data_IF_031479624183
#
_entry.id   IF_031479624183
#
_cell.length_a   1.000
_cell.length_b   1.000
_cell.length_c   1.000
_cell.angle_alpha   90.00
_cell.angle_beta   90.00
_cell.angle_gamma   90.00
#
_symmetry.space_group_name_H-M   'P 1'
#
loop_
_entity.id
_entity.type
_entity.pdbx_description
1 polymer ?
#
# COMPACT_ATOMS: atom_id res chain seq x y z
N UNK A 1 35.69 -34.18 23.08
CA UNK A 1 35.29 -33.02 24.34
C UNK A 1 34.72 -31.82 23.51
N UNK A 2 33.31 -31.49 23.59
CA UNK A 2 32.48 -30.81 22.65
C UNK A 2 32.39 -29.65 23.66
N UNK A 3 33.09 -28.39 23.34
CA UNK A 3 32.70 -27.42 24.12
C UNK A 3 31.70 -26.48 23.90
N UNK A 4 30.49 -27.67 24.33
CA UNK A 4 28.81 -26.51 24.71
C UNK A 4 28.87 -26.15 25.41
N UNK A 5 28.65 -25.16 25.77
CA UNK A 5 27.67 -24.11 26.35
C UNK A 5 28.14 -23.71 28.18
N UNK A 6 29.93 -23.67 27.51
CA UNK A 6 30.78 -22.46 28.38
C UNK A 6 29.81 -20.99 28.25
N UNK A 7 28.84 -20.52 28.28
CA UNK A 7 28.48 -19.60 28.47
C UNK A 7 27.73 -18.43 30.19
N UNK A 8 28.80 -17.90 30.62
CA UNK A 8 28.77 -16.64 30.49
C UNK A 8 27.81 -16.02 31.93
N UNK A 9 28.62 -15.24 32.77
CA UNK A 9 27.88 -14.20 33.73
C UNK A 9 26.35 -15.02 34.50
N UNK A 10 26.37 -15.90 35.05
CA UNK A 10 25.19 -16.30 36.07
C UNK A 10 25.16 -15.63 37.75
N UNK A 11 24.09 -14.53 37.48
CA UNK A 11 23.96 -14.41 39.03
C UNK A 11 22.19 -15.09 39.65
N UNK A 12 22.46 -15.78 40.31
CA UNK A 12 21.47 -16.71 41.33
C UNK A 12 20.16 -15.63 41.65
N UNK A 13 20.16 -14.35 42.18
CA UNK A 13 19.04 -14.32 42.84
C UNK A 13 19.13 -12.58 42.46
N UNK A 14 20.01 -11.65 42.86
CA UNK A 14 20.14 -10.16 42.30
C UNK A 14 20.39 -9.44 41.86
N UNK A 15 20.49 -8.99 40.52
CA UNK A 15 21.12 -8.26 39.82
C UNK A 15 21.04 -6.34 40.00
N UNK A 16 21.94 -6.29 40.99
CA UNK A 16 21.28 -4.70 41.00
C UNK A 16 22.70 -3.44 40.06
N UNK A 17 21.58 -2.75 39.36
CA UNK A 17 22.49 -1.63 39.03
C UNK A 17 22.40 -0.08 39.37
N UNK A 18 23.27 -0.42 39.91
CA UNK A 18 23.71 1.61 40.64
C UNK A 18 23.92 2.62 39.51
N UNK A 19 24.67 2.67 38.76
CA UNK A 19 25.23 2.84 37.68
C UNK A 19 25.91 2.25 36.17
N UNK A 20 25.62 2.86 35.10
CA UNK A 20 26.63 2.20 34.41
C UNK A 20 25.39 1.33 33.63
N UNK A 21 26.11 0.24 32.45
CA UNK A 21 25.27 -0.61 32.18
C UNK A 21 26.61 -2.02 31.70
N UNK A 22 25.93 -2.81 31.30
CA UNK A 22 26.33 -4.31 31.39
C UNK A 22 26.29 -4.82 30.20
N UNK A 23 27.70 -4.81 29.36
CA UNK A 23 27.60 -5.29 27.90
C UNK A 23 28.14 -6.48 27.90
N UNK A 24 27.09 -7.40 27.15
CA UNK A 24 26.75 -8.98 26.54
C UNK A 24 28.01 -9.36 25.27
N UNK A 25 28.61 -8.31 24.66
CA UNK A 25 29.56 -8.33 23.74
C UNK A 25 29.64 -9.79 22.91
N UNK A 26 28.54 -10.32 22.79
CA UNK A 26 28.36 -11.68 22.34
C UNK A 26 27.91 -12.64 23.17
N UNK A 27 27.84 -12.67 24.46
CA UNK A 27 27.87 -13.36 25.27
C UNK A 27 26.77 -13.65 26.39
N UNK A 28 25.94 -14.54 27.41
CA UNK A 28 25.29 -14.65 27.96
C UNK A 28 24.87 -14.13 29.66
N UNK A 29 23.65 -13.91 29.79
CA UNK A 29 23.26 -13.70 30.98
C UNK A 29 22.22 -14.22 31.81
N UNK A 30 22.59 -14.98 32.44
CA UNK A 30 21.58 -16.05 33.25
C UNK A 30 21.41 -15.44 34.96
N UNK A 31 19.93 -14.62 34.90
CA UNK A 31 19.79 -14.56 36.58
C UNK A 31 18.65 -15.09 36.93
N UNK A 32 18.72 -16.04 38.68
CA UNK A 32 17.88 -16.45 39.02
C UNK A 32 18.39 -18.10 39.03
N UNK A 33 17.87 -18.73 40.02
CA UNK A 33 18.31 -20.24 40.72
C UNK A 33 16.88 -20.92 40.55
N UNK A 34 16.26 -21.79 39.79
CA UNK A 34 15.17 -22.16 40.10
C UNK A 34 13.68 -21.00 39.45
N UNK A 35 14.47 -19.60 39.61
CA UNK A 35 12.96 -18.82 40.04
C UNK A 35 13.44 -17.83 38.58
N UNK A 36 13.03 -16.46 38.71
CA UNK A 36 13.10 -15.70 37.59
C UNK A 36 14.35 -14.45 38.57
N UNK A 37 14.32 -14.74 39.60
CA UNK A 37 15.54 -13.99 39.86
C UNK A 37 15.02 -12.70 39.79
N UNK A 38 15.57 -10.75 40.39
CA UNK A 38 15.44 -9.77 40.36
C UNK A 38 16.23 -9.33 39.93
N UNK A 39 16.25 -8.18 39.10
CA UNK A 39 16.79 -7.18 38.42
C UNK A 39 16.07 -5.91 39.29
N UNK A 40 16.90 -5.02 39.72
CA UNK A 40 16.79 -3.76 40.39
C UNK A 40 17.46 -2.35 40.07
N UNK A 41 17.03 -1.77 39.85
CA UNK A 41 17.82 -0.39 39.90
C UNK A 41 17.99 -0.05 38.48
N UNK A 42 17.34 -0.78 37.44
CA UNK A 42 17.74 -0.53 36.08
C UNK A 42 16.68 0.93 35.55
N UNK A 43 16.95 1.07 34.50
CA UNK A 43 16.37 2.64 33.98
C UNK A 43 16.67 2.61 32.71
N UNK A 44 16.82 3.71 31.42
CA UNK A 44 17.11 4.56 30.11
C UNK A 44 18.58 4.64 30.62
N UNK A 45 19.23 4.61 31.48
CA UNK A 45 20.73 4.87 31.83
C UNK A 45 21.77 3.53 32.22
N UNK A 46 20.77 2.58 32.65
CA UNK A 46 21.24 1.02 33.56
C UNK A 46 20.37 0.27 33.06
N UNK A 47 21.18 -0.97 32.40
CA UNK A 47 20.37 -1.95 31.76
C UNK A 47 21.73 -2.79 31.09
N UNK A 48 21.28 -3.86 30.25
CA UNK A 48 21.77 -4.80 29.82
C UNK A 48 21.89 -4.32 28.34
N UNK A 49 23.26 -4.72 27.95
CA UNK A 49 23.54 -4.07 26.27
C UNK A 49 23.74 -5.64 25.53
N UNK A 50 22.58 -5.47 24.58
CA UNK A 50 22.86 -6.88 23.90
C UNK A 50 23.22 -7.04 22.46
N UNK A 51 23.51 -5.68 22.20
CA UNK A 51 24.89 -5.38 20.89
C UNK A 51 23.50 -4.87 20.03
N UNK A 52 24.17 -4.29 18.68
CA UNK A 52 23.04 -3.58 17.50
C UNK A 52 22.72 -5.06 16.49
N UNK A 53 23.77 -5.68 16.45
CA UNK A 53 23.60 -6.62 15.21
C UNK A 53 23.19 -8.24 15.55
N UNK A 54 22.65 -8.65 14.50
CA UNK A 54 21.37 -9.70 14.73
C UNK A 54 22.14 -10.90 15.42
N UNK A 55 23.61 -11.26 15.56
CA UNK A 55 24.34 -12.25 16.40
C UNK A 55 24.24 -11.85 17.29
N UNK A 56 24.36 -11.99 18.42
CA UNK A 56 24.75 -11.45 20.25
C UNK A 56 23.75 -12.26 21.35
N UNK A 57 24.22 -11.96 22.94
CA UNK A 57 24.53 -12.97 23.70
C UNK A 57 22.64 -12.64 24.25
N UNK A 58 22.03 -13.23 25.22
CA UNK A 58 20.79 -12.97 25.57
C UNK A 58 20.81 -13.12 27.58
N UNK A 59 20.16 -11.90 27.43
CA UNK A 59 19.55 -12.30 29.06
C UNK A 59 18.51 -13.16 29.14
N UNK A 60 18.75 -14.17 30.31
CA UNK A 60 18.17 -15.33 30.60
C UNK A 60 17.60 -15.14 31.83
N UNK A 61 16.07 -15.26 32.22
CA UNK A 61 15.45 -15.44 33.47
C UNK A 61 15.28 -16.96 33.37
N UNK A 62 15.93 -17.61 34.69
CA UNK A 62 15.98 -19.14 34.78
C UNK A 62 14.58 -19.73 34.90
N UNK A 63 13.79 -19.22 35.66
CA UNK A 63 12.02 -20.27 35.79
C UNK A 63 11.27 -19.08 35.63
N UNK A 64 11.05 -18.47 34.80
CA UNK A 64 9.66 -17.31 34.86
C UNK A 64 8.02 -18.82 35.36
N UNK A 65 7.38 -18.18 36.02
CA UNK A 65 5.64 -18.77 36.48
C UNK A 65 4.45 -17.61 36.09
N UNK A 66 3.19 -17.85 35.53
CA UNK A 66 2.55 -17.32 35.67
C UNK A 66 2.36 -16.50 37.62
N UNK A 67 2.84 -16.80 38.02
CA UNK A 67 2.72 -15.89 39.26
C UNK A 67 3.53 -14.93 39.82
N UNK A 68 4.75 -14.75 38.32
CA UNK A 68 5.41 -13.74 38.63
C UNK A 68 5.38 -12.32 38.06
N UNK A 69 4.00 -12.47 37.57
CA UNK A 69 3.39 -11.22 36.99
C UNK A 69 4.41 -10.55 35.85
N UNK A 70 4.49 -9.61 35.82
CA UNK A 70 5.29 -8.96 34.46
C UNK A 70 6.97 -8.74 34.52
N UNK A 71 7.74 -9.72 34.21
CA UNK A 71 9.05 -10.06 34.73
C UNK A 71 9.75 -9.32 33.54
N UNK A 72 10.23 -8.04 33.43
CA UNK A 72 10.76 -7.16 33.09
C UNK A 72 12.06 -7.60 32.36
N UNK A 73 12.56 -7.78 31.39
CA UNK A 73 14.39 -7.55 30.60
C UNK A 73 14.97 -6.59 30.46
N UNK A 74 15.35 -5.68 31.26
CA UNK A 74 15.98 -4.11 31.00
C UNK A 74 16.81 -4.49 29.94
N UNK A 75 17.09 -4.21 28.56
CA UNK A 75 17.67 -4.55 27.91
C UNK A 75 17.82 -3.36 26.56
N UNK A 76 18.95 -3.26 26.10
CA UNK A 76 19.03 -2.19 25.17
C UNK A 76 20.43 -2.22 24.17
N UNK A 77 20.16 -1.95 22.63
CA UNK A 77 21.65 -2.53 21.92
C UNK A 77 22.47 -1.65 22.04
N UNK A 78 22.86 -0.51 22.41
CA UNK A 78 23.95 0.50 22.95
C UNK A 78 23.64 1.27 23.98
N UNK A 79 24.72 2.18 24.09
CA UNK A 79 24.38 3.49 25.31
C UNK A 79 23.11 4.35 24.66
N UNK A 80 22.88 4.73 24.07
CA UNK A 80 21.79 5.15 23.53
C UNK A 80 20.56 4.78 23.48
N UNK A 81 20.18 3.53 23.45
CA UNK A 81 19.07 3.11 22.70
C UNK A 81 18.40 2.06 24.27
N UNK A 82 17.69 2.48 24.61
CA UNK A 82 16.97 1.30 26.17
C UNK A 82 15.19 1.04 25.12
N UNK A 83 15.46 -0.31 25.23
CA UNK A 83 14.89 -1.27 24.33
C UNK A 83 14.17 -2.69 25.14
N UNK A 84 13.64 -1.96 26.36
CA UNK A 84 13.27 -3.43 27.31
C UNK A 84 11.99 -4.01 27.14
N UNK A 85 11.71 -5.07 27.19
CA UNK A 85 10.75 -6.03 27.22
C UNK A 85 10.20 -6.52 28.49
N UNK A 86 8.42 -6.73 28.54
CA UNK A 86 8.42 -7.47 29.92
C UNK A 86 7.64 -8.56 29.39
N UNK A 87 7.65 -9.62 30.45
CA UNK A 87 6.80 -10.92 29.72
C UNK A 87 6.15 -11.60 30.87
N UNK A 88 4.89 -11.76 30.46
CA UNK A 88 3.62 -11.89 31.59
C UNK A 88 3.26 -13.82 31.16
N UNK A 89 3.83 -14.66 31.96
CA UNK A 89 3.35 -15.87 31.67
C UNK A 89 2.00 -15.70 31.91
N UNK A 90 0.79 -16.40 30.89
CA UNK A 90 -0.16 -16.97 30.96
C UNK A 90 -0.53 -18.79 31.46
N UNK A 91 0.19 -19.34 30.77
CA UNK A 91 0.39 -20.93 31.22
C UNK A 91 1.95 -21.54 30.94
N UNK A 92 2.21 -22.82 32.10
CA UNK A 92 3.76 -23.23 31.62
C UNK A 92 4.65 -22.53 32.43
N UNK A 93 5.82 -22.80 32.73
CA UNK A 93 6.98 -22.14 33.38
C UNK A 93 8.02 -22.84 32.80
N UNK A 94 9.21 -21.34 32.87
CA UNK A 94 10.25 -22.38 31.75
C UNK A 94 11.22 -20.79 32.20
N UNK A 95 12.53 -21.34 31.10
CA UNK A 95 13.69 -19.99 30.75
C UNK A 95 13.36 -19.47 30.01
N UNK A 96 13.36 -18.20 30.30
CA UNK A 96 13.16 -17.53 28.50
C UNK A 96 14.71 -16.53 28.40
N UNK A 97 15.18 -16.43 27.39
CA UNK A 97 16.03 -15.55 27.08
C UNK A 97 15.62 -14.36 25.82
N UNK A 98 16.05 -13.13 26.16
CA UNK A 98 15.70 -12.21 25.57
C UNK A 98 16.70 -11.55 24.76
N UNK A 99 16.52 -10.67 23.67
CA UNK A 99 17.82 -10.14 23.47
C UNK A 99 16.67 -8.91 22.34
N UNK A 100 17.79 -7.65 22.07
CA UNK A 100 16.69 -6.39 20.78
C UNK A 100 18.15 -6.14 20.55
N UNK A 101 18.17 -5.86 18.87
CA UNK A 101 19.06 -5.93 18.05
C UNK A 101 18.53 -4.35 16.77
N UNK A 102 19.48 -3.39 16.35
CA UNK A 102 18.80 -2.73 15.65
C UNK A 102 17.89 -3.53 13.93
N UNK A 103 17.23 -2.44 13.70
CA UNK A 103 16.55 -2.62 12.60
C UNK A 103 15.06 -3.56 12.53
N UNK A 104 14.69 -3.45 11.46
CA UNK A 104 13.50 -4.88 11.51
C UNK A 104 13.89 -4.99 9.89
N UNK A 105 14.50 -6.52 9.69
CA UNK A 105 15.12 -7.06 8.38
C UNK A 105 13.35 -8.14 7.86
N UNK A 106 13.22 -8.03 6.75
CA UNK A 106 11.92 -8.55 5.62
C UNK A 106 11.53 -10.14 6.27
N UNK A 107 13.13 -10.53 6.50
CA UNK A 107 12.81 -11.83 6.69
C UNK A 107 13.64 -12.35 8.53
N UNK A 108 13.09 -11.45 9.50
CA UNK A 108 13.44 -11.76 10.35
C UNK A 108 15.08 -10.89 10.89
N UNK A 109 16.07 -11.34 9.97
CA UNK A 109 17.35 -11.10 10.81
C UNK A 109 18.49 -11.09 8.88
N UNK A 110 17.66 -10.87 7.59
CA UNK A 110 18.15 -10.74 6.82
C UNK A 110 17.55 -10.24 5.64
N UNK A 111 17.97 -10.13 4.41
CA UNK A 111 17.14 -9.08 3.12
C UNK A 111 16.68 -8.19 3.94
N UNK A 112 16.19 -7.38 3.15
CA UNK A 112 16.19 -5.51 3.11
C UNK A 112 15.09 -5.10 4.52
N UNK A 113 15.60 -3.93 5.05
CA UNK A 113 15.72 -3.15 6.01
C UNK A 113 14.34 -2.73 5.81
N UNK A 114 13.44 -2.77 6.56
CA UNK A 114 12.00 -2.17 6.73
C UNK A 114 11.60 -1.43 8.03
N UNK A 115 12.72 -0.24 8.15
CA UNK A 115 12.56 0.65 8.80
C UNK A 115 11.55 1.84 9.08
N UNK A 116 10.70 2.09 7.84
CA UNK A 116 9.69 3.12 7.32
C UNK A 116 8.80 2.63 8.13
N UNK A 117 8.12 1.80 8.36
CA UNK A 117 6.87 1.81 9.58
C UNK A 117 6.88 1.18 10.58
N UNK A 118 8.10 0.85 10.95
CA UNK A 118 8.71 0.07 12.36
C UNK A 118 8.93 0.82 13.15
N UNK A 119 9.24 0.56 14.64
CA UNK A 119 10.06 0.74 15.64
C UNK A 119 11.41 0.39 14.87
N UNK A 120 12.82 0.57 14.82
CA UNK A 120 13.80 0.00 14.16
C UNK A 120 14.61 -0.72 15.37
N UNK A 121 14.22 -1.42 15.93
CA UNK A 121 14.19 -2.36 17.19
C UNK A 121 13.72 -3.58 16.45
N UNK A 122 14.52 -5.04 16.87
CA UNK A 122 13.44 -6.29 16.91
C UNK A 122 14.05 -7.09 17.88
N UNK A 123 13.45 -7.21 18.79
CA UNK A 123 13.20 -8.31 19.78
C UNK A 123 13.15 -9.62 19.60
N UNK A 124 14.19 -10.39 19.79
CA UNK A 124 14.41 -12.00 20.15
C UNK A 124 14.19 -12.49 21.26
N UNK A 125 12.98 -13.57 21.48
CA UNK A 125 12.34 -14.19 21.96
C UNK A 125 13.18 -15.99 22.09
N UNK A 126 13.87 -16.09 23.05
CA UNK A 126 14.23 -18.03 22.96
C UNK A 126 13.41 -18.36 24.09
N UNK A 127 12.83 -19.41 24.20
CA UNK A 127 12.47 -20.24 25.42
C UNK A 127 13.26 -21.96 25.09
N UNK A 128 13.66 -22.11 26.18
CA UNK A 128 14.00 -23.64 26.43
C UNK A 128 12.91 -24.46 26.46
N UNK A 129 11.61 -24.00 26.93
CA UNK A 129 10.65 -24.95 26.89
C UNK A 129 9.37 -24.44 25.99
N UNK A 130 9.18 -25.84 25.42
CA UNK A 130 7.88 -25.36 24.27
C UNK A 130 6.68 -25.40 25.12
N UNK A 131 5.60 -24.62 24.33
CA UNK A 131 4.29 -24.39 24.24
C UNK A 131 4.30 -23.36 25.47
N UNK A 132 4.98 -22.68 26.11
CA UNK A 132 4.85 -21.26 27.44
C UNK A 132 3.72 -20.55 26.71
N UNK A 133 2.91 -19.92 27.16
CA UNK A 133 1.44 -19.17 26.75
C UNK A 133 2.27 -17.58 27.44
N UNK A 134 1.89 -16.71 26.89
CA UNK A 134 2.78 -15.08 27.27
C UNK A 134 1.93 -14.08 26.41
N UNK A 135 1.95 -12.97 27.36
CA UNK A 135 1.28 -11.37 26.79
C UNK A 135 3.06 -10.62 27.16
N UNK A 136 3.19 -10.20 25.91
CA UNK A 136 4.75 -9.07 26.32
C UNK A 136 4.40 -7.84 25.91
N UNK A 137 4.94 -6.87 26.67
CA UNK A 137 5.44 -5.52 26.39
C UNK A 137 6.64 -4.95 25.76
N UNK A 138 6.55 -4.66 24.88
CA UNK A 138 7.93 -3.85 24.35
C UNK A 138 8.00 -2.68 24.36
N UNK A 139 9.02 -1.81 25.25
CA UNK A 139 8.92 -0.54 25.16
C UNK A 139 10.45 0.12 24.15
N UNK A 140 10.02 1.34 23.47
CA UNK A 140 10.57 1.89 22.42
C UNK A 140 11.09 3.46 22.79
N UNK A 141 12.39 4.06 22.49
CA UNK A 141 12.33 5.70 23.16
C UNK A 141 12.06 6.19 21.33
N UNK A 142 11.38 7.27 21.44
CA UNK A 142 10.92 7.79 19.92
C UNK A 142 12.26 8.35 19.27
N UNK A 143 13.23 8.18 19.45
CA UNK A 143 14.19 8.34 18.93
C UNK A 143 14.83 6.73 17.33
N UNK A 144 14.06 5.86 18.24
CA UNK A 144 14.06 4.72 17.17
C UNK A 144 12.66 4.39 16.38
N UNK A 145 12.07 5.43 16.62
CA UNK A 145 10.88 5.01 15.71
C UNK A 145 11.34 5.40 14.22
N UNK A 146 10.72 4.65 13.26
CA UNK A 146 10.78 5.35 11.62
C UNK A 146 9.91 6.68 11.13
N UNK A 147 10.50 6.90 10.25
CA UNK A 147 9.88 8.16 9.69
C UNK A 147 8.21 8.06 9.58
N UNK A 148 7.88 7.01 9.49
CA UNK A 148 6.65 6.95 9.21
C UNK A 148 5.30 6.42 10.35
N UNK A 149 6.31 5.81 11.49
CA UNK A 149 5.94 5.24 12.33
C UNK A 149 5.13 6.45 13.24
N UNK A 150 6.06 7.76 13.62
CA UNK A 150 5.67 8.26 15.31
C UNK A 150 4.34 9.30 14.49
N UNK A 151 4.51 9.58 13.16
CA UNK A 151 2.58 10.11 13.17
C UNK A 151 1.59 9.08 13.27
N UNK A 152 1.18 7.76 13.46
CA UNK A 152 0.64 6.80 13.48
C UNK A 152 1.04 6.09 15.16
N UNK A 153 1.32 6.42 16.06
CA UNK A 153 1.29 5.59 17.14
C UNK A 153 0.18 5.02 17.44
N UNK A 154 -0.83 6.09 17.63
CA UNK A 154 -2.10 5.27 18.30
C UNK A 154 -2.72 4.18 17.17
N UNK A 155 -2.43 3.86 16.55
CA UNK A 155 -2.52 2.53 15.68
C UNK A 155 -1.36 1.73 15.60
N UNK A 156 -0.54 1.73 16.91
CA UNK A 156 0.63 0.96 16.83
C UNK A 156 0.29 -0.72 17.57
N UNK A 157 1.33 -1.68 16.81
CA UNK A 157 0.83 -2.70 17.74
C UNK A 157 2.14 -3.71 17.89
N UNK A 158 1.96 -4.75 18.19
CA UNK A 158 3.51 -5.67 18.18
C UNK A 158 3.16 -6.84 17.09
N UNK A 159 4.26 -6.82 16.11
CA UNK A 159 4.32 -7.94 15.16
C UNK A 159 5.39 -8.98 15.41
N UNK A 160 4.77 -10.18 15.07
CA UNK A 160 5.74 -11.22 15.48
C UNK A 160 6.14 -11.98 13.80
N UNK A 161 7.04 -12.41 13.75
CA UNK A 161 7.30 -12.74 12.16
C UNK A 161 6.81 -14.29 12.48
N UNK A 162 6.21 -14.85 11.35
CA UNK A 162 5.97 -15.77 10.79
C UNK A 162 6.71 -16.61 10.00
N UNK A 163 7.79 -17.51 10.71
CA UNK A 163 8.66 -18.07 9.83
C UNK A 163 8.04 -18.93 8.25
N UNK A 164 6.89 -19.83 8.51
CA UNK A 164 6.39 -20.62 7.77
C UNK A 164 5.82 -19.69 6.39
N UNK A 165 5.19 -18.15 6.79
CA UNK A 165 5.07 -17.58 5.65
C UNK A 165 6.01 -16.43 4.98
N UNK A 166 7.17 -16.88 5.57
CA UNK A 166 8.59 -15.46 5.37
C UNK A 166 8.06 -14.12 5.63
N UNK A 167 7.00 -13.26 6.52
CA UNK A 167 6.58 -12.34 6.82
C UNK A 167 6.25 -12.08 8.21
N UNK A 168 6.48 -10.49 8.48
CA UNK A 168 5.73 -10.05 9.72
C UNK A 168 4.56 -9.90 9.72
N UNK A 169 3.61 -10.65 10.93
CA UNK A 169 1.97 -10.39 11.12
C UNK A 169 1.55 -9.10 11.51
N UNK A 170 0.36 -9.19 10.70
CA UNK A 170 -0.97 -7.77 11.71
C UNK A 170 -1.50 -8.13 12.79
N UNK A 171 -1.29 -8.12 14.32
CA UNK A 171 -2.07 -7.95 15.11
C UNK A 171 -2.84 -6.99 15.13
N UNK A 172 -4.77 -7.00 14.75
CA UNK A 172 -5.35 -6.19 14.52
C UNK A 172 -5.90 -5.93 16.03
N UNK A 173 -5.97 -6.81 16.84
CA UNK A 173 -6.63 -7.15 18.43
C UNK A 173 -5.82 -6.18 19.45
N UNK A 174 -4.72 -5.83 19.32
CA UNK A 174 -3.75 -5.27 20.13
C UNK A 174 -3.53 -4.05 19.49
N UNK A 175 -3.94 -3.68 17.97
CA UNK A 175 -3.84 -2.16 17.84
C UNK A 175 -4.04 -0.75 18.70
N UNK A 176 -3.11 -0.17 19.31
CA UNK A 176 -4.00 1.46 19.60
C UNK A 176 -3.87 1.28 20.81
N UNK A 177 -3.24 0.01 21.66
CA UNK A 177 -2.44 -0.42 23.10
C UNK A 177 -1.52 0.29 23.28
N UNK A 178 -1.57 1.59 23.08
CA UNK A 178 -0.52 2.34 23.91
C UNK A 178 -0.01 2.95 24.99
N UNK A 179 0.80 2.68 25.29
CA UNK A 179 0.96 3.28 27.07
C UNK A 179 2.42 3.99 26.88
N UNK A 180 2.63 4.64 27.91
CA UNK A 180 3.91 5.78 28.04
C UNK A 180 5.09 4.65 28.47
N UNK A 181 6.12 4.90 28.48
CA UNK A 181 7.30 3.72 28.59
C UNK A 181 7.27 3.74 30.31
N UNK A 182 7.05 2.76 30.67
CA UNK A 182 7.11 2.41 32.47
C UNK A 182 8.13 0.96 32.82
N UNK A 183 8.65 0.47 31.61
CA UNK A 183 9.82 -0.26 32.12
C UNK A 183 10.99 0.15 32.21
N UNK A 184 11.05 0.09 34.04
CA UNK A 184 11.95 1.04 34.59
C UNK A 184 11.60 0.68 35.96
N UNK A 185 12.79 0.01 37.40
CA UNK A 185 12.69 -0.22 38.13
C UNK A 185 11.72 1.16 39.24
N UNK A 186 10.84 0.64 39.66
CA UNK A 186 9.72 1.10 40.39
C UNK A 186 8.44 1.27 39.33
N UNK A 187 8.70 1.37 38.25
CA UNK A 187 7.40 1.69 37.32
C UNK A 187 7.60 3.33 36.73
N UNK A 188 8.27 3.51 37.55
CA UNK A 188 8.76 5.40 36.92
C UNK A 188 8.68 5.39 35.46
N UNK A 189 7.56 6.58 34.90
CA UNK A 189 7.92 6.82 33.63
C UNK A 189 8.44 7.57 33.05
N UNK A 190 9.37 6.95 31.97
CA UNK A 190 10.44 7.50 31.26
C UNK A 190 9.29 8.20 30.25
N UNK A 191 10.44 10.09 29.97
CA UNK A 191 9.34 10.86 28.85
C UNK A 191 10.21 10.60 27.65
N UNK A 192 9.61 11.13 26.47
CA UNK A 192 9.83 10.17 24.86
C UNK A 192 9.92 8.44 24.66
N UNK A 193 9.40 8.00 25.73
CA UNK A 193 9.23 6.62 25.90
C UNK A 193 7.98 5.74 25.57
N UNK A 194 7.39 4.69 24.79
CA UNK A 194 6.68 4.08 24.32
C UNK A 194 6.57 2.80 25.05
N UNK A 195 5.38 2.29 25.07
CA UNK A 195 5.22 0.80 25.09
C UNK A 195 3.54 0.16 24.07
N UNK A 196 3.78 -1.30 23.80
CA UNK A 196 3.12 -1.76 23.48
C UNK A 196 2.65 -3.55 24.20
N UNK A 197 1.63 -3.29 23.94
CA UNK A 197 1.15 -4.58 24.63
C UNK A 197 0.58 -5.54 23.31
N UNK A 198 1.27 -7.23 23.61
CA UNK A 198 0.30 -7.98 22.66
C UNK A 198 0.05 -9.27 23.53
N UNK A 199 -0.91 -10.05 23.47
CA UNK A 199 -1.26 -10.79 24.33
C UNK A 199 -1.65 -12.41 23.52
N UNK A 200 -1.90 -13.43 24.25
CA UNK A 200 -2.23 -14.54 23.03
C UNK A 200 -1.19 -15.40 22.64
N UNK A 201 0.32 -15.22 23.09
CA UNK A 201 0.98 -15.69 22.05
C UNK A 201 1.41 -16.95 22.63
N UNK A 202 2.13 -17.84 21.99
CA UNK A 202 2.77 -19.18 22.56
C UNK A 202 4.13 -19.54 21.80
N UNK A 203 5.01 -20.02 22.72
CA UNK A 203 6.33 -20.28 22.11
C UNK A 203 5.83 -21.59 21.42
N UNK A 204 7.13 -21.36 20.48
CA UNK A 204 6.59 -22.96 19.40
C UNK A 204 7.53 -23.53 19.90
N UNK A 205 7.60 -25.33 20.05
CA UNK A 205 8.27 -26.29 20.17
C UNK A 205 9.79 -26.19 19.44
N UNK A 206 10.58 -25.98 19.97
CA UNK A 206 12.16 -26.40 19.04
C UNK A 206 12.41 -27.81 18.17
N UNK A 207 12.40 -27.23 16.79
CA UNK A 207 12.37 -28.19 16.04
C UNK A 207 13.63 -29.92 16.58
N UNK A 208 13.54 -30.63 16.70
CA UNK A 208 14.03 -31.86 16.65
C UNK A 208 15.73 -32.01 16.21
N UNK A 209 15.33 -31.24 15.12
CA UNK A 209 16.85 -31.08 13.82
C UNK A 209 17.45 -29.37 14.13
N UNK A 210 17.02 -28.68 15.11
CA UNK A 210 18.09 -27.66 15.51
C UNK A 210 17.45 -27.24 16.94
N UNK A 211 18.20 -27.34 17.77
CA UNK A 211 17.43 -27.12 19.32
C UNK A 211 17.79 -25.09 18.73
N UNK A 212 18.17 -24.55 18.13
CA UNK A 212 17.86 -22.88 18.25
C UNK A 212 17.00 -22.47 17.95
N UNK A 213 15.96 -23.29 16.98
CA UNK A 213 15.03 -23.49 16.49
C UNK A 213 13.06 -22.97 17.04
N UNK A 214 13.56 -22.41 18.09
CA UNK A 214 12.44 -21.86 19.31
C UNK A 214 12.19 -20.47 19.37
N UNK A 215 13.21 -20.03 18.70
CA UNK A 215 12.99 -18.43 18.85
C UNK A 215 12.19 -17.66 18.19
N UNK A 216 11.14 -16.54 18.85
CA UNK A 216 10.12 -15.69 18.40
C UNK A 216 11.26 -14.80 17.55
N UNK A 217 10.67 -13.47 17.39
CA UNK A 217 10.67 -12.14 16.34
C UNK A 217 10.04 -11.44 16.36
N UNK A 218 10.41 -10.72 17.21
CA UNK A 218 9.33 -9.64 17.65
C UNK A 218 9.65 -8.11 17.00
N UNK A 219 8.74 -7.33 17.08
CA UNK A 219 8.74 -5.70 16.39
C UNK A 219 7.63 -4.87 16.68
N UNK A 220 7.69 -3.89 16.47
CA UNK A 220 6.55 -2.92 16.33
C UNK A 220 6.10 -1.94 15.65
N UNK A 221 4.95 -2.18 15.03
CA UNK A 221 4.82 -1.55 13.57
C UNK A 221 3.31 -0.75 13.64
N UNK A 222 2.89 -0.22 12.63
CA UNK A 222 1.62 0.38 12.80
C UNK A 222 0.80 -0.20 11.47
N UNK A 223 -0.58 0.14 11.64
CA UNK A 223 -1.56 -0.83 10.87
C UNK A 223 -1.96 -0.06 9.68
N UNK A 224 -1.27 1.21 9.42
CA UNK A 224 -1.70 2.38 8.37
C UNK A 224 -0.26 1.63 7.20
N UNK A 225 0.68 1.02 7.38
CA UNK A 225 1.38 0.69 6.63
C UNK A 225 1.49 -1.04 6.52
N UNK A 226 1.21 -1.64 7.51
CA UNK A 226 1.04 -3.33 7.61
C UNK A 226 0.77 -4.06 6.37
N UNK A 227 -0.34 -3.66 5.66
CA UNK A 227 -1.02 -4.04 4.57
C UNK A 227 -2.19 -3.88 4.37
N UNK A 228 -2.99 -2.62 4.83
CA UNK A 228 -4.21 -2.87 5.07
C UNK A 228 -4.82 -0.94 4.84
N UNK A 229 -3.77 -0.52 3.64
CA UNK A 229 -4.12 0.88 2.98
C UNK A 229 -4.53 0.98 1.58
N UNK A 230 -5.81 1.07 1.29
CA UNK A 230 -6.70 0.93 -0.06
C UNK A 230 -5.76 1.84 -0.85
N UNK A 231 -5.35 1.59 -1.85
CA UNK A 231 -4.34 2.70 -3.23
C UNK A 231 -4.84 3.93 -2.74
N UNK A 232 -3.80 5.00 -1.53
CA UNK A 232 -3.81 6.47 -1.59
C UNK A 232 -3.46 7.22 -2.59
N UNK A 233 -3.81 8.51 -2.79
CA UNK A 233 -2.99 9.62 -4.00
C UNK A 233 -3.90 10.88 -3.48
N UNK A 234 -2.98 11.60 -3.30
CA UNK A 234 -3.62 13.08 -2.83
C UNK A 234 -4.18 13.95 -3.64
N UNK A 235 -4.32 13.89 -5.02
CA UNK A 235 -4.42 14.31 -5.86
C UNK A 235 -4.15 13.15 -7.22
N UNK A 236 -5.27 13.00 -7.69
CA UNK A 236 -5.82 12.21 -8.94
C UNK A 236 -6.83 12.80 -9.59
N UNK A 237 -6.45 13.53 -10.57
CA UNK A 237 -7.43 14.12 -11.85
C UNK A 237 -7.39 13.12 -12.87
N UNK A 238 -8.54 12.52 -13.49
CA UNK A 238 -8.74 11.78 -14.41
C UNK A 238 -9.57 13.23 -15.75
N UNK A 239 -8.51 13.09 -16.39
CA UNK A 239 -8.81 13.80 -18.01
C UNK A 239 -9.24 12.62 -19.04
N UNK A 240 -9.74 12.95 -19.64
CA UNK A 240 -10.16 11.88 -21.15
C UNK A 240 -10.76 12.86 -21.86
N UNK A 241 -10.11 13.04 -22.92
CA UNK A 241 -10.70 13.99 -24.19
C UNK A 241 -10.68 13.30 -25.72
N UNK A 242 -11.57 13.66 -26.37
CA UNK A 242 -11.51 13.24 -27.40
C UNK A 242 -10.84 14.10 -28.32
N UNK A 243 -9.38 13.41 -28.92
CA UNK A 243 -8.63 13.72 -29.90
C UNK A 243 -9.09 13.79 -31.28
N UNK A 244 -9.65 12.98 -31.97
CA UNK A 244 -9.86 12.57 -33.25
C UNK A 244 -11.50 11.61 -32.89
N UNK A 245 -12.59 11.63 -34.28
CA UNK A 245 -13.56 10.60 -33.95
C UNK A 245 -13.00 9.17 -33.25
N UNK A 246 -12.28 8.69 -33.47
CA UNK A 246 -12.11 7.31 -33.30
C UNK A 246 -11.07 7.09 -32.21
N UNK A 247 -10.38 8.39 -31.32
CA UNK A 247 -9.35 8.11 -30.50
C UNK A 247 -9.70 9.26 -29.00
N UNK A 248 -9.85 8.87 -28.04
CA UNK A 248 -10.01 9.21 -26.74
C UNK A 248 -8.68 9.11 -26.00
N UNK A 249 -8.14 10.51 -25.92
CA UNK A 249 -6.85 10.17 -25.21
C UNK A 249 -7.38 10.31 -23.13
N UNK A 250 -6.69 9.90 -23.08
CA UNK A 250 -6.49 9.68 -21.26
C UNK A 250 -5.31 10.27 -20.51
N UNK A 251 -5.64 11.27 -19.46
CA UNK A 251 -4.26 11.65 -18.71
C UNK A 251 -5.05 11.50 -17.56
N UNK A 252 -3.99 11.06 -16.29
CA UNK A 252 -4.17 11.35 -15.13
C UNK A 252 -2.40 11.69 -14.69
N UNK A 253 -2.79 11.82 -13.29
CA UNK A 253 -1.60 12.27 -12.41
C UNK A 253 -1.60 11.74 -10.79
N UNK A 254 -0.88 11.86 -10.46
CA UNK A 254 -0.68 10.96 -8.81
C UNK A 254 0.03 12.13 -8.18
N UNK A 255 -0.37 12.54 -7.23
CA UNK A 255 0.80 12.76 -6.55
C UNK A 255 0.58 11.95 -4.41
N UNK A 256 1.80 12.13 -4.37
CA UNK A 256 1.53 11.22 -2.76
C UNK A 256 0.79 9.43 -2.97
N UNK A 257 1.16 9.19 -3.75
CA UNK A 257 1.30 7.68 -4.22
C UNK A 257 1.46 6.97 -2.82
N UNK A 258 0.81 5.87 -2.04
CA UNK A 258 0.83 5.23 -0.72
C UNK A 258 0.11 3.71 -1.25
N UNK A 259 0.74 2.55 -0.94
CA UNK A 259 0.30 1.51 -1.45
C UNK A 259 -0.45 1.52 -2.69
N UNK A 260 0.39 1.47 -3.57
CA UNK A 260 -0.04 1.91 -5.21
C UNK A 260 0.59 0.37 -6.13
N UNK A 261 -0.23 -0.64 -6.30
CA UNK A 261 0.39 -1.75 -7.11
C UNK A 261 0.53 -1.13 -8.86
N UNK A 262 -0.80 -0.54 -9.13
CA UNK A 262 -1.27 -0.71 -10.50
C UNK A 262 -2.56 -0.09 -10.75
N UNK A 263 -2.75 0.65 -11.86
CA UNK A 263 -4.06 1.19 -12.39
C UNK A 263 -4.76 0.42 -13.59
N UNK A 264 -5.81 0.24 -13.63
CA UNK A 264 -7.06 -0.39 -14.51
C UNK A 264 -7.84 0.65 -14.70
N UNK A 265 -7.95 1.04 -16.49
CA UNK A 265 -8.30 2.01 -16.93
C UNK A 265 -9.66 1.40 -17.25
N UNK A 266 -10.59 1.65 -17.24
CA UNK A 266 -12.25 1.39 -17.35
C UNK A 266 -12.89 2.16 -17.91
N UNK A 267 -13.43 0.98 -19.60
CA UNK A 267 -14.29 2.72 -20.13
C UNK A 267 -15.96 1.28 -19.88
N UNK A 268 -17.02 1.98 -20.00
CA UNK A 268 -18.26 2.02 -20.45
C UNK A 268 -19.05 2.60 -21.68
N UNK A 269 -19.44 2.10 -22.58
CA UNK A 269 -20.17 2.65 -23.80
C UNK A 269 -21.73 2.88 -23.09
N UNK A 270 -22.27 3.88 -23.59
CA UNK A 270 -23.70 4.58 -22.90
C UNK A 270 -25.12 3.03 -23.38
N UNK A 271 -25.40 2.42 -22.76
CA UNK A 271 -26.54 1.28 -22.96
C UNK A 271 -25.56 0.11 -22.37
N UNK A 272 -24.54 -0.25 -21.97
CA UNK A 272 -23.75 -1.07 -21.85
C UNK A 272 -23.92 -1.03 -19.91
N UNK A 273 -23.84 -2.69 -19.16
CA UNK A 273 -24.22 -2.81 -18.21
C UNK A 273 -23.44 -2.17 -16.91
N UNK A 274 -21.92 -2.39 -17.22
CA UNK A 274 -20.96 -2.63 -16.89
C UNK A 274 -20.00 -2.09 -17.37
N UNK A 275 -18.38 -1.31 -16.89
CA UNK A 275 -17.49 -0.97 -16.99
C UNK A 275 -16.57 -2.08 -17.28
N UNK A 276 -16.05 -1.98 -18.06
CA UNK A 276 -14.77 -3.00 -18.95
C UNK A 276 -13.26 -2.61 -18.50
N UNK A 277 -12.68 -3.63 -18.56
CA UNK A 277 -11.42 -3.21 -18.46
C UNK A 277 -10.17 -3.01 -19.61
N UNK A 278 -10.03 -2.22 -20.04
CA UNK A 278 -9.36 -1.46 -21.30
C UNK A 278 -7.25 -1.66 -21.00
N UNK A 279 -7.16 -1.44 -19.94
CA UNK A 279 -5.79 -1.63 -20.61
C UNK A 279 -5.13 -1.60 -18.71
N UNK A 280 -4.23 -2.03 -18.04
CA UNK A 280 -3.16 -2.12 -17.11
C UNK A 280 -2.04 -1.32 -17.18
N UNK A 281 -1.88 -0.06 -16.24
CA UNK A 281 -0.29 0.54 -16.28
C UNK A 281 -0.12 0.25 -14.59
N UNK A 282 0.89 -0.11 -14.49
CA UNK A 282 1.96 -0.53 -13.40
C UNK A 282 2.15 0.74 -12.94
N UNK A 283 2.34 1.00 -11.66
CA UNK A 283 2.55 2.22 -10.83
C UNK A 283 4.08 2.89 -11.46
N UNK A 284 4.42 3.86 -11.42
CA UNK A 284 5.95 4.51 -11.90
C UNK A 284 6.38 4.25 -10.28
N UNK A 285 5.64 4.23 -9.12
CA UNK A 285 6.16 4.04 -8.52
C UNK A 285 7.20 3.40 -7.27
N UNK A 286 8.15 3.23 -7.30
CA UNK A 286 9.21 2.33 -6.65
C UNK A 286 8.61 1.68 -5.33
N UNK A 287 8.35 0.37 -5.08
CA UNK A 287 7.78 -0.27 -4.19
C UNK A 287 6.11 0.37 -4.21
N UNK A 288 5.91 1.21 -4.87
CA UNK A 288 4.02 1.44 -4.58
C UNK A 288 4.74 2.50 -3.33
N UNK A 289 5.03 3.32 -3.44
CA UNK A 289 4.99 4.69 -2.60
C UNK A 289 5.99 5.85 -3.59
N UNK A 290 5.62 7.13 -3.44
CA UNK A 290 5.99 8.33 -4.10
C UNK A 290 5.67 9.89 -3.82
N UNK A 291 6.31 10.35 -3.24
CA UNK A 291 5.95 11.60 -2.96
C UNK A 291 6.68 13.02 -4.05
N UNK A 292 6.52 12.13 -5.33
CA UNK A 292 7.18 13.23 -6.52
C UNK A 292 5.07 12.99 -7.64
N UNK A 293 5.51 13.83 -8.25
CA UNK A 293 3.74 13.65 -8.94
C UNK A 293 4.48 12.91 -10.29
N UNK A 294 3.59 11.84 -10.50
CA UNK A 294 3.94 10.83 -11.42
C UNK A 294 2.83 11.29 -12.49
N UNK A 295 3.22 10.83 -13.81
CA UNK A 295 2.01 11.18 -14.87
C UNK A 295 1.92 10.02 -15.89
N UNK A 296 0.74 9.90 -16.03
CA UNK A 296 0.11 8.68 -16.85
C UNK A 296 -0.71 8.81 -18.20
N UNK A 297 -0.61 8.22 -18.81
CA UNK A 297 -1.37 8.27 -20.21
C UNK A 297 -1.58 6.73 -20.50
N UNK A 298 -2.97 7.10 -21.56
CA UNK A 298 -3.26 6.10 -22.23
C UNK A 298 -4.08 7.06 -23.50
N UNK A 299 -3.80 5.90 -24.39
CA UNK A 299 -4.58 6.34 -25.76
C UNK A 299 -5.83 5.25 -26.08
N UNK A 300 -7.22 5.31 -25.67
CA UNK A 300 -8.42 4.47 -26.49
C UNK A 300 -8.59 4.22 -27.61
N UNK A 301 -8.90 3.61 -28.37
CA UNK A 301 -9.68 3.39 -29.49
C UNK A 301 -10.60 3.06 -29.53
N UNK A 302 -11.27 4.11 -29.90
CA UNK A 302 -13.03 4.19 -29.46
C UNK A 302 -13.94 4.42 -30.50
N UNK A 303 -14.44 4.11 -31.65
CA UNK A 303 -15.10 4.65 -32.68
C UNK A 303 -16.39 4.01 -32.35
N UNK A 304 -17.41 4.70 -31.24
CA UNK A 304 -18.40 4.85 -30.96
C UNK A 304 -19.28 6.23 -31.66
N UNK A 305 -20.80 5.64 -32.02
CA UNK A 305 -21.51 6.88 -31.53
C UNK A 305 -22.96 7.27 -30.67
N UNK A 306 -22.40 7.08 -29.26
CA UNK A 306 -22.44 7.32 -28.30
C UNK A 306 -21.14 7.23 -27.01
N UNK A 307 -22.29 8.14 -25.85
CA UNK A 307 -21.31 8.90 -24.95
C UNK A 307 -20.49 7.48 -24.47
N UNK A 308 -19.55 7.92 -23.78
CA UNK A 308 -18.44 6.97 -23.26
C UNK A 308 -17.84 7.89 -21.63
N UNK A 309 -18.03 6.72 -20.73
CA UNK A 309 -17.56 7.27 -19.57
C UNK A 309 -16.22 6.47 -18.95
N UNK A 310 -15.36 6.63 -19.23
CA UNK A 310 -14.32 7.07 -18.22
C UNK A 310 -13.94 6.33 -16.40
N UNK A 311 -13.12 5.69 -16.11
CA UNK A 311 -12.50 5.78 -14.99
C UNK A 311 -11.30 5.11 -14.52
N UNK A 312 -10.52 5.20 -12.93
CA UNK A 312 -9.58 4.54 -12.92
C UNK A 312 -9.72 4.05 -12.19
N UNK A 313 -9.23 2.73 -12.34
CA UNK A 313 -9.35 1.79 -11.00
C UNK A 313 -8.16 1.41 -10.50
N UNK A 314 -8.01 1.94 -8.91
CA UNK A 314 -6.51 1.94 -8.28
C UNK A 314 -6.57 0.76 -7.93
N UNK A 315 -5.14 -0.11 -7.88
CA UNK A 315 -4.99 -1.40 -7.01
C UNK A 315 -3.84 -1.48 -6.22
N UNK A 316 -3.70 -1.43 -4.89
CA UNK A 316 -2.64 -1.65 -4.19
C UNK A 316 -2.08 -3.14 -3.94
N UNK A 317 -0.75 -3.03 -3.54
CA UNK A 317 -0.42 -4.19 -3.38
C UNK A 317 -1.07 -4.92 -2.37
N UNK A 318 -1.55 -4.66 -1.25
CA UNK A 318 -2.48 -5.07 -0.57
C UNK A 318 -3.72 -5.76 -1.47
N UNK A 319 -3.93 -5.44 -2.59
CA UNK A 319 -5.22 -5.74 -3.13
C UNK A 319 -6.62 -5.00 -3.08
N UNK A 320 -6.70 -4.46 -2.10
CA UNK A 320 -7.52 -3.50 -1.99
C UNK A 320 -7.40 -2.24 -3.19
N UNK A 321 -8.48 -1.98 -3.87
CA UNK A 321 -9.39 -1.06 -4.92
C UNK A 321 -9.98 -0.06 -4.34
N UNK A 322 -9.59 1.06 -5.29
CA UNK A 322 -10.20 2.63 -5.23
C UNK A 322 -10.64 2.88 -6.61
N UNK A 323 -11.71 3.90 -7.02
CA UNK A 323 -11.52 4.55 -8.17
C UNK A 323 -11.94 5.93 -8.10
N UNK A 324 -10.88 6.74 -9.27
CA UNK A 324 -11.60 7.92 -9.50
C UNK A 324 -12.84 8.13 -9.67
N UNK A 325 -13.21 9.49 -9.67
CA UNK A 325 -14.81 10.16 -10.40
C UNK A 325 -14.66 9.40 -12.05
N UNK A 326 -15.89 9.37 -12.29
CA UNK A 326 -15.89 8.75 -13.96
C UNK A 326 -15.94 10.29 -14.44
N UNK A 327 -15.30 9.91 -15.25
CA UNK A 327 -14.76 11.30 -16.67
C UNK A 327 -16.04 10.61 -17.50
N UNK A 328 -16.98 11.95 -18.25
CA UNK A 328 -17.97 11.27 -19.57
C UNK A 328 -17.56 12.20 -20.68
N UNK A 329 -17.11 11.94 -22.10
CA UNK A 329 -16.91 12.10 -23.23
C UNK A 329 -17.74 12.24 -24.43
N UNK A 330 -18.25 12.78 -24.95
CA UNK A 330 -19.40 13.15 -26.38
C UNK A 330 -18.27 11.95 -26.89
N UNK A 331 -19.66 11.56 -28.17
CA UNK A 331 -18.72 10.81 -29.26
C UNK A 331 -18.54 12.06 -30.11
N UNK A 332 -17.71 11.67 -31.56
CA UNK A 332 -17.52 12.81 -32.53
C UNK A 332 -17.91 12.01 -33.56
N UNK A 333 -18.58 12.88 -34.37
CA UNK A 333 -18.90 12.12 -36.12
C UNK A 333 -18.22 12.93 -36.62
N UNK A 334 -17.40 12.47 -37.92
CA UNK A 334 -16.92 12.87 -38.61
C UNK A 334 -17.54 12.58 -40.10
N UNK A 335 -17.85 13.52 -41.14
CA UNK A 335 -18.34 13.78 -42.46
C UNK A 335 -17.40 14.32 -43.38
N UNK A 336 -17.39 13.62 -44.64
CA UNK A 336 -16.63 13.99 -45.61
C UNK A 336 -17.14 13.60 -47.09
N UNK A 337 -17.33 14.76 -47.60
CA UNK A 337 -18.31 14.46 -48.99
C UNK A 337 -16.80 14.79 -50.42
N UNK A 338 -17.35 14.04 -51.10
CA UNK A 338 -15.86 14.01 -52.13
C UNK A 338 -16.81 13.36 -53.70
N UNK A 339 -16.28 13.60 -54.59
CA UNK A 339 -15.20 14.63 -54.46
C UNK A 339 -16.40 16.44 -54.69
N UNK A 340 -15.13 17.25 -54.31
CA UNK A 340 -15.46 18.77 -53.69
C UNK A 340 -14.36 19.38 -54.65
N UNK A 341 -14.70 19.85 -55.41
CA UNK A 341 -15.60 20.19 -56.37
C UNK A 341 -16.57 18.88 -56.83
N UNK A 342 -17.60 19.17 -57.47
CA UNK A 342 -17.99 17.97 -58.15
C UNK A 342 -19.38 18.57 -59.42
N UNK A 343 -19.84 17.81 -60.23
CA UNK A 343 -21.05 18.04 -60.99
C UNK A 343 -22.35 17.27 -60.67
N UNK A 344 -22.68 17.33 -59.42
CA UNK A 344 -23.75 17.20 -58.65
C UNK A 344 -23.73 15.62 -58.66
N UNK A 345 -22.77 15.30 -58.18
CA UNK A 345 -22.74 13.52 -58.32
C UNK A 345 -21.68 13.75 -56.86
N UNK A 346 -21.85 13.21 -55.73
CA UNK A 346 -20.84 13.51 -54.35
C UNK A 346 -20.75 12.03 -53.52
N UNK A 347 -19.96 11.36 -52.90
CA UNK A 347 -20.48 10.73 -52.15
C UNK A 347 -20.29 11.49 -50.24
N UNK A 348 -20.94 10.76 -49.73
CA UNK A 348 -20.97 10.87 -48.46
C UNK A 348 -20.38 10.32 -47.76
N UNK A 349 -19.34 10.14 -47.09
CA UNK A 349 -18.07 9.43 -46.14
C UNK A 349 -19.22 9.77 -44.91
N UNK A 350 -19.63 9.07 -43.89
CA UNK A 350 -20.03 9.05 -42.34
C UNK A 350 -18.69 7.98 -41.42
N UNK A 351 -18.29 8.97 -40.68
CA UNK A 351 -17.50 8.38 -39.26
C UNK A 351 -18.08 8.23 -37.95
N UNK A 352 -17.65 7.00 -37.26
CA UNK A 352 -18.63 6.91 -35.82
C UNK A 352 -20.35 7.59 -35.89
N UNK A 353 -20.99 6.79 -36.65
CA UNK A 353 -21.97 7.01 -36.88
C UNK A 353 -22.96 5.93 -36.78
N UNK A 354 -23.75 5.23 -36.24
CA UNK A 354 -24.07 3.92 -36.73
C UNK A 354 -25.88 3.52 -36.55
N UNK A 355 -26.26 4.90 -37.18
CA UNK A 355 -27.76 5.54 -36.72
C UNK A 355 -28.15 6.43 -38.36
N UNK A 356 -29.37 6.63 -38.53
CA UNK A 356 -29.63 6.96 -39.40
C UNK A 356 -29.46 8.66 -39.41
N UNK A 357 -29.23 9.36 -40.15
CA UNK A 357 -28.79 11.10 -40.11
C UNK A 357 -29.70 11.42 -40.95
N UNK A 358 -30.17 12.57 -40.77
CA UNK A 358 -31.25 13.65 -41.76
C UNK A 358 -29.84 14.44 -42.52
N UNK A 359 -29.97 14.49 -43.80
CA UNK A 359 -29.00 15.71 -44.36
C UNK A 359 -30.16 15.90 -45.64
N UNK A 360 -29.61 17.50 -45.47
CA UNK A 360 -30.38 18.70 -45.97
C UNK A 360 -29.59 19.36 -46.66
N UNK A 361 -29.63 19.17 -48.13
CA UNK A 361 -28.94 20.59 -49.07
C UNK A 361 -29.51 21.56 -49.21
N UNK A 362 -28.97 22.56 -48.78
CA UNK A 362 -29.28 24.26 -48.43
C UNK A 362 -28.23 24.81 -49.51
N UNK A 363 -29.43 25.96 -50.43
CA UNK A 363 -28.57 26.78 -50.63
C UNK A 363 -27.86 27.74 -50.06
N UNK A 364 -27.07 28.87 -50.14
CA UNK A 364 -26.74 30.07 -49.43
C UNK A 364 -27.40 30.84 -48.52
N UNK A 365 -29.04 31.13 -49.29
CA UNK A 365 -30.37 31.16 -48.34
C UNK A 365 -30.58 31.30 -47.35
N UNK A 366 -30.09 29.31 -47.27
CA UNK A 366 -30.49 28.50 -46.19
C UNK A 366 -31.90 28.00 -46.84
N UNK A 367 -32.53 28.05 -47.78
CA UNK A 367 -33.88 27.05 -48.08
C UNK A 367 -33.12 25.67 -48.94
N UNK A 368 -33.69 24.57 -47.90
CA UNK A 368 -34.11 23.50 -48.30
C UNK A 368 -33.97 23.32 -49.37
N UNK A 369 -33.54 22.72 -50.55
CA UNK A 369 -33.03 22.42 -52.15
C UNK A 369 -33.75 20.55 -52.03
N UNK A 370 -33.29 19.79 -51.09
CA UNK A 370 -33.44 18.48 -51.03
C UNK A 370 -32.92 18.05 -49.84
N UNK A 371 -33.66 16.77 -49.38
CA UNK A 371 -33.69 15.92 -48.25
C UNK A 371 -33.44 14.67 -48.42
N UNK A 372 -32.21 14.03 -47.53
CA UNK A 372 -31.98 12.38 -47.57
C UNK A 372 -32.04 12.15 -45.96
N UNK A 373 -32.25 10.88 -45.99
CA UNK A 373 -31.29 10.00 -44.72
C UNK A 373 -30.46 8.90 -45.00
N UNK A 374 -29.36 9.08 -44.42
CA UNK A 374 -28.43 8.60 -45.09
C UNK A 374 -28.01 7.84 -43.73
N UNK A 375 -28.15 6.33 -43.78
CA UNK A 375 -27.05 5.40 -42.59
C UNK A 375 -25.72 4.76 -42.70
N UNK A 376 -24.74 5.11 -43.45
CA UNK A 376 -23.56 5.08 -43.90
C UNK A 376 -23.05 5.47 -45.35
N UNK A 377 -21.98 5.12 -45.46
CA UNK A 377 -20.88 5.87 -46.93
C UNK A 377 -22.67 5.66 -47.54
N UNK A 378 -22.67 6.99 -48.53
CA UNK A 378 -23.88 6.71 -49.59
C UNK A 378 -23.74 7.98 -50.83
N UNK A 379 -23.84 7.70 -51.92
CA UNK A 379 -23.69 8.15 -53.03
C UNK A 379 -24.92 8.85 -53.48
N UNK A 380 -24.95 10.03 -53.62
CA UNK A 380 -25.45 11.21 -53.84
C UNK A 380 -25.47 12.07 -55.32
N UNK A 381 -26.48 11.73 -56.07
CA UNK A 381 -26.81 12.47 -57.48
C UNK A 381 -28.14 13.72 -57.43
N UNK A 382 -27.91 14.78 -57.53
CA UNK A 382 -28.86 15.71 -57.37
C UNK A 382 -28.95 16.14 -59.24
N UNK A 383 -29.32 16.21 -59.68
CA UNK A 383 -29.63 16.60 -61.14
C UNK A 383 -30.35 18.04 -60.83
N UNK A 384 -30.10 19.07 -61.77
CA UNK A 384 -30.45 20.50 -62.17
C UNK A 384 -30.08 21.45 -61.16
N UNK A 385 -28.68 21.09 -60.29
CA UNK A 385 -28.23 21.94 -59.75
C UNK A 385 -27.79 23.18 -60.50
N UNK A 386 -27.39 24.33 -60.17
CA UNK A 386 -27.03 25.52 -61.14
C UNK A 386 -25.40 25.42 -60.11
N UNK A 387 -24.27 25.93 -61.44
CA UNK A 387 -23.20 26.19 -60.50
C UNK A 387 -22.51 27.45 -59.52
N UNK A 388 -22.61 26.90 -58.36
CA UNK A 388 -22.83 27.51 -56.94
C UNK A 388 -22.11 26.92 -55.90
N UNK A 389 -21.68 27.75 -54.62
CA UNK A 389 -22.05 26.83 -53.44
C UNK A 389 -22.91 26.54 -52.69
N UNK A 390 -23.18 25.44 -52.55
CA UNK A 390 -24.04 25.29 -51.30
C UNK A 390 -23.47 24.45 -50.32
N UNK A 391 -24.48 24.42 -48.99
CA UNK A 391 -24.16 23.58 -48.03
C UNK A 391 -24.84 22.30 -47.74
N UNK A 392 -24.37 21.26 -46.89
CA UNK A 392 -25.07 19.89 -47.07
C UNK A 392 -25.03 20.25 -45.35
N UNK A 393 -26.35 19.73 -44.25
CA UNK A 393 -26.09 19.83 -42.83
C UNK A 393 -26.89 18.66 -42.74
N UNK A 394 -26.53 18.14 -41.62
CA UNK A 394 -26.85 16.95 -40.90
C UNK A 394 -27.70 16.96 -39.48
N UNK A 395 -28.04 15.89 -39.90
CA UNK A 395 -29.25 16.45 -38.20
C UNK A 395 -29.28 14.41 -37.66
N UNK A 396 -29.28 14.21 -36.18
CA UNK A 396 -29.47 12.91 -36.02
C UNK A 396 -31.12 12.93 -35.78
N UNK A 397 -31.06 11.55 -36.57
CA UNK A 397 -32.73 11.62 -37.21
C UNK A 397 -33.83 11.18 -36.15
N UNK A 398 -32.66 10.70 -34.32
CA UNK A 398 -33.71 10.51 -33.55
C UNK A 398 -34.31 11.29 -32.72
N UNK A 399 -33.78 12.54 -33.44
CA UNK A 399 -34.07 13.85 -31.84
C UNK A 399 -33.42 15.32 -32.80
N UNK A 400 -33.19 15.07 -34.15
CA UNK A 400 -33.15 16.24 -34.58
C UNK A 400 -32.04 17.00 -34.55
N UNK A 401 -31.47 16.81 -33.20
CA UNK A 401 -30.34 17.44 -32.88
C UNK A 401 -29.07 17.64 -34.43
N UNK A 402 -28.45 19.13 -34.15
CA UNK A 402 -27.35 19.23 -35.07
C UNK A 402 -26.04 18.71 -35.13
N UNK A 403 -25.69 17.81 -36.01
CA UNK A 403 -24.19 16.91 -36.36
C UNK A 403 -23.22 17.83 -36.83
N UNK A 404 -23.67 18.75 -37.72
CA UNK A 404 -22.88 19.71 -38.44
C UNK A 404 -23.02 19.61 -39.69
N UNK A 405 -22.07 20.87 -40.52
CA UNK A 405 -22.33 21.04 -42.18
C UNK A 405 -21.29 20.60 -42.66
N UNK A 406 -21.10 20.53 -44.01
CA UNK A 406 -20.14 20.67 -45.44
C UNK A 406 -20.27 21.31 -46.04
N UNK A 407 -19.26 22.04 -46.77
CA UNK A 407 -19.67 23.04 -48.01
C UNK A 407 -19.70 22.32 -49.11
N UNK A 408 -20.04 22.53 -50.19
CA UNK A 408 -20.16 21.37 -51.75
C UNK A 408 -20.22 22.72 -52.23
N UNK A 409 -19.54 22.60 -53.51
CA UNK A 409 -19.50 23.18 -54.87
C UNK A 409 -19.66 22.63 -55.73
N UNK A 410 -20.66 23.08 -56.73
CA UNK A 410 -21.50 22.47 -57.84
C UNK A 410 -20.41 23.48 -59.25
N UNK A 411 -19.76 22.14 -60.27
CA UNK A 411 -18.89 22.67 -61.27
C UNK A 411 -19.08 21.75 -62.48
N UNK A 412 -20.39 22.49 -63.35
CA UNK A 412 -20.59 21.71 -64.28
C UNK A 412 -19.22 21.53 -65.60
#
# INVERSE_FOLDING_TARGET
MQLGDLGDLHVRHVLNFETGRLYLNGWNLLVGDGDAGLITGYDNQRYVVTDTGVIGGLLYRDRLRPTDSAVAFPIGTDAYSYAPAAVMLTAGSGRIGMRVFNHVYAHAIRDSINDLDYVKKTWYLQSSSPGLQYNVLLQHQEADEGPRFSAYRDSSYVSLYDPVKGQWDIDRSSAGRLYGGQIAYGGIRLTGHYMNLRQGLSTSAPNPGNPTAGGQYLSVSTLIYSGDVCPSVHYNDLLAVRTSPDYVELFWHSYGERNMAYYVVQRQIQGEADFQDIDTIQSQAPGGFSMNMLYYHLDDYNPTDKWTYYRVKMVGLSGCIRYTSVMKVPWAIQIIITPNPNNGHFTVHLRNVKHPVRMQLVNVPGQVLKQWVVAQDQDIQVQQLSDATYFVEFYDARDNSYLGMQKVVVIH
#
